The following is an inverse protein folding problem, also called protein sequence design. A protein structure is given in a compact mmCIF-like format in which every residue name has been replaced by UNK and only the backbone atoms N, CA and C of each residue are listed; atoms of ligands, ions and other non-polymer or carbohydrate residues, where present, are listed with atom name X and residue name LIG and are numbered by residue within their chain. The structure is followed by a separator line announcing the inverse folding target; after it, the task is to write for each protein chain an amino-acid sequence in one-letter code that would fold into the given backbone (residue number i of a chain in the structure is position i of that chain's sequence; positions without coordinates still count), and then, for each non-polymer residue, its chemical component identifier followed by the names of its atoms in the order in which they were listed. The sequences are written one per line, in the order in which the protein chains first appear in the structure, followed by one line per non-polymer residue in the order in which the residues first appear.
data_IF_310593509511
#
_entry.id   IF_310593509511
#
_cell.length_a   1.000
_cell.length_b   1.000
_cell.length_c   1.000
_cell.angle_alpha   90.00
_cell.angle_beta   90.00
_cell.angle_gamma   90.00
#
_symmetry.space_group_name_H-M   'P 1'
#
loop_
_entity.id
_entity.type
_entity.pdbx_description
1 polymer ?
#
# COMPACT_ATOMS: atom_id res chain seq x y z
N UNK A 1 3.54 -70.25 11.89
CA UNK A 1 3.50 -69.17 11.28
C UNK A 1 2.58 -68.45 11.83
N UNK A 2 3.52 -67.39 11.96
CA UNK A 2 3.66 -66.52 13.10
C UNK A 2 2.94 -64.87 12.24
N UNK A 3 2.10 -64.21 12.85
CA UNK A 3 1.27 -63.35 12.21
C UNK A 3 2.35 -61.61 12.55
N UNK A 4 2.80 -60.99 11.99
CA UNK A 4 3.26 -60.06 12.07
C UNK A 4 2.60 -58.83 12.25
N UNK A 5 2.55 -58.67 13.62
CA UNK A 5 1.56 -57.53 13.81
C UNK A 5 2.24 -55.90 13.54
N UNK A 6 0.86 -55.53 13.01
CA UNK A 6 1.54 -53.71 12.06
C UNK A 6 1.29 -52.60 13.31
N UNK A 7 3.02 -52.33 13.89
CA UNK A 7 2.71 -51.29 14.35
C UNK A 7 1.81 -49.49 13.53
N UNK A 8 0.90 -49.44 14.67
CA UNK A 8 0.46 -47.98 13.99
C UNK A 8 0.98 -46.60 14.76
N UNK A 9 1.78 -46.17 13.94
CA UNK A 9 2.56 -44.76 13.95
C UNK A 9 1.35 -43.68 14.05
N UNK A 10 1.12 -42.90 15.09
CA UNK A 10 0.22 -42.27 14.99
C UNK A 10 0.96 -41.13 14.96
N UNK A 11 0.22 -39.97 14.10
CA UNK A 11 0.31 -38.78 13.46
C UNK A 11 1.12 -37.68 14.58
N UNK A 12 2.16 -37.28 14.27
CA UNK A 12 2.54 -36.20 15.24
C UNK A 12 1.47 -35.14 15.51
N UNK A 13 1.13 -34.71 16.61
CA UNK A 13 0.18 -33.21 16.47
C UNK A 13 0.48 -32.22 15.48
N UNK A 14 -0.18 -31.74 14.63
CA UNK A 14 0.27 -30.39 14.10
C UNK A 14 0.10 -29.09 15.24
N UNK A 15 1.20 -28.55 15.71
CA UNK A 15 1.01 -27.37 16.72
C UNK A 15 0.25 -26.64 15.63
N UNK A 16 -1.15 -25.76 16.13
CA UNK A 16 -2.22 -24.63 15.06
C UNK A 16 -1.16 -23.53 15.06
N UNK A 17 -0.47 -23.25 14.61
CA UNK A 17 0.01 -21.92 14.67
C UNK A 17 -0.72 -20.52 13.92
N UNK A 18 -2.03 -20.70 14.12
CA UNK A 18 -3.02 -19.69 14.39
C UNK A 18 -2.08 -18.52 14.84
N UNK A 19 -0.96 -17.77 14.32
CA UNK A 19 -1.17 -16.65 14.31
C UNK A 19 -2.20 -15.85 14.10
N UNK A 20 -2.49 -14.32 14.91
CA UNK A 20 -3.61 -13.75 14.20
C UNK A 20 -3.59 -13.01 13.46
N UNK A 21 -3.60 -13.24 12.43
CA UNK A 21 -3.35 -12.40 10.86
C UNK A 21 -4.43 -10.95 11.08
N UNK A 22 -3.02 -10.00 11.29
CA UNK A 22 -3.56 -8.69 11.56
C UNK A 22 -4.51 -8.03 10.50
N UNK A 23 -5.51 -7.77 10.88
CA UNK A 23 -6.86 -7.21 10.07
C UNK A 23 -6.21 -6.27 9.37
N UNK A 24 -6.19 -6.51 8.03
CA UNK A 24 -5.76 -5.64 7.00
C UNK A 24 -6.45 -4.13 6.68
N UNK A 25 -5.57 -3.31 6.34
CA UNK A 25 -6.26 -1.98 6.40
C UNK A 25 -5.66 -1.77 5.07
N UNK A 26 -6.88 -0.70 4.63
CA UNK A 26 -7.04 -0.44 3.18
C UNK A 26 -7.09 0.95 2.82
N UNK A 27 -6.97 1.50 1.90
CA UNK A 27 -7.31 2.48 0.78
C UNK A 27 -8.38 2.06 0.71
N UNK A 28 -10.13 1.61 2.35
CA UNK A 28 -11.07 1.83 2.10
C UNK A 28 -12.01 3.22 2.06
N UNK A 29 -12.91 3.80 1.22
CA UNK A 29 -13.59 4.75 1.69
C UNK A 29 -14.81 4.02 2.66
N UNK A 30 -14.72 3.87 3.44
CA UNK A 30 -16.13 3.46 4.53
C UNK A 30 -17.04 4.31 4.48
N UNK A 31 -18.16 4.01 4.76
CA UNK A 31 -19.77 4.68 4.20
C UNK A 31 -19.37 6.26 5.64
N UNK A 32 -18.79 5.57 6.30
CA UNK A 32 -18.96 6.55 7.71
C UNK A 32 -17.59 7.46 7.76
N UNK A 33 -16.46 7.21 6.64
CA UNK A 33 -15.43 8.11 6.08
C UNK A 33 -15.76 9.28 5.54
N UNK A 34 -16.90 9.17 4.39
CA UNK A 34 -17.43 9.65 3.46
C UNK A 34 -18.26 11.33 3.84
N UNK A 35 -17.90 11.52 5.10
CA UNK A 35 -18.60 12.90 5.77
C UNK A 35 -17.14 13.45 5.48
N UNK A 36 -17.45 14.91 4.62
CA UNK A 36 -16.14 15.91 4.69
C UNK A 36 -16.74 16.51 5.81
N UNK A 37 -17.62 16.25 6.65
CA UNK A 37 -18.45 17.60 7.77
C UNK A 37 -18.04 17.12 8.87
N UNK A 38 -16.93 16.33 9.09
CA UNK A 38 -16.66 15.74 10.31
C UNK A 38 -14.83 15.35 10.67
N UNK A 39 -14.37 17.09 10.30
CA UNK A 39 -13.04 17.07 10.95
C UNK A 39 -14.05 17.18 12.41
N UNK A 40 -13.72 16.52 12.98
CA UNK A 40 -14.20 16.34 14.50
C UNK A 40 -13.15 17.42 15.06
N UNK A 41 -14.04 18.93 15.16
CA UNK A 41 -13.25 19.99 16.27
C UNK A 41 -13.65 19.18 17.33
N UNK A 42 -12.00 18.85 17.66
CA UNK A 42 -11.77 18.25 18.82
C UNK A 42 -10.86 16.95 19.63
N UNK A 43 -11.04 16.43 18.58
CA UNK A 43 -9.75 15.04 18.44
C UNK A 43 -8.58 14.71 18.07
N UNK A 44 -7.71 14.71 18.30
CA UNK A 44 -6.33 14.88 17.78
C UNK A 44 -6.32 12.99 17.60
N UNK A 45 -6.16 12.88 16.36
CA UNK A 45 -5.87 10.97 16.16
C UNK A 45 -5.19 10.53 17.26
N UNK A 46 -5.09 9.16 17.96
CA UNK A 46 -4.97 9.08 18.86
C UNK A 46 -3.76 7.84 18.49
N UNK A 47 -2.88 8.36 17.02
CA UNK A 47 -2.40 7.77 16.51
C UNK A 47 -0.91 8.11 16.64
N UNK A 48 0.01 6.28 17.03
CA UNK A 48 1.30 6.27 17.75
C UNK A 48 1.72 4.68 16.61
N UNK A 49 3.16 4.44 16.90
CA UNK A 49 3.55 3.29 16.71
C UNK A 49 3.11 2.63 18.22
N UNK A 50 2.62 1.06 17.49
CA UNK A 50 2.56 0.56 18.47
C UNK A 50 3.75 -0.70 18.77
N UNK A 51 4.63 -0.63 18.04
CA UNK A 51 6.00 -1.44 18.40
C UNK A 51 5.82 -2.29 16.94
N UNK A 52 4.98 -2.25 16.46
CA UNK A 52 5.20 -3.38 15.16
C UNK A 52 6.45 -2.86 14.05
N UNK A 53 6.64 -3.12 13.15
CA UNK A 53 7.85 -3.06 12.19
C UNK A 53 7.92 -1.77 11.81
N UNK A 54 8.82 -1.11 10.95
CA UNK A 54 8.72 0.30 10.39
C UNK A 54 9.86 0.03 9.12
N UNK A 55 9.51 0.25 7.94
CA UNK A 55 10.98 0.02 7.35
C UNK A 55 11.50 1.58 6.89
N UNK A 56 12.64 1.55 7.64
CA UNK A 56 13.60 3.15 7.64
C UNK A 56 13.92 3.32 6.13
N UNK A 57 13.90 2.35 5.21
CA UNK A 57 14.26 2.65 4.21
C UNK A 57 14.19 1.56 2.88
N UNK A 58 13.12 2.22 2.12
CA UNK A 58 12.15 1.18 1.25
C UNK A 58 13.17 0.91 -0.39
N UNK A 59 13.19 0.07 -0.58
CA UNK A 59 13.92 -0.40 -2.04
C UNK A 59 12.76 -0.65 -2.76
N UNK A 60 12.61 -0.03 -3.47
CA UNK A 60 10.87 0.11 -4.48
C UNK A 60 11.34 -0.88 -5.33
N UNK A 61 10.66 -2.24 -6.01
CA UNK A 61 10.46 -2.32 -7.20
C UNK A 61 8.91 -2.12 -7.85
N UNK A 62 8.69 -1.24 -9.27
CA UNK A 62 7.24 -1.62 -9.87
C UNK A 62 6.93 -2.74 -10.20
N UNK A 63 5.99 -3.42 -10.52
CA UNK A 63 5.52 -4.98 -11.07
C UNK A 63 4.15 -4.80 -11.34
N UNK A 64 4.66 -4.84 -13.10
CA UNK A 64 3.58 -4.07 -13.72
C UNK A 64 2.62 -5.34 -14.50
N UNK A 65 1.78 -5.67 -14.52
CA UNK A 65 0.77 -6.90 -14.26
C UNK A 65 -0.56 -7.01 -15.60
N UNK A 66 -0.25 -7.58 -16.71
CA UNK A 66 -1.11 -7.96 -17.63
C UNK A 66 -0.49 -7.68 -18.84
N UNK A 67 -0.91 -8.04 -19.97
CA UNK A 67 -0.30 -8.13 -21.27
C UNK A 67 -0.22 -6.75 -21.55
N UNK A 68 -1.34 -5.93 -21.68
CA UNK A 68 -1.16 -4.43 -22.30
C UNK A 68 0.12 -3.77 -21.99
N UNK A 69 0.85 -4.02 -21.32
CA UNK A 69 1.88 -3.23 -20.43
C UNK A 69 2.92 -3.51 -21.16
N UNK A 70 3.08 -4.81 -22.19
CA UNK A 70 4.54 -4.71 -22.82
C UNK A 70 3.32 -4.24 -24.53
N UNK A 71 2.08 -4.58 -24.98
CA UNK A 71 1.49 -4.30 -26.05
C UNK A 71 0.67 -3.22 -26.07
N UNK A 72 0.23 -2.58 -25.44
CA UNK A 72 -0.11 -1.12 -25.66
C UNK A 72 0.26 0.26 -25.81
N UNK A 73 1.00 0.81 -26.23
CA UNK A 73 1.73 1.68 -26.42
C UNK A 73 1.23 2.64 -24.72
N UNK A 74 -0.25 3.16 -24.69
CA UNK A 74 -0.01 4.17 -23.97
C UNK A 74 -0.11 3.13 -22.44
N UNK A 75 -0.35 2.17 -22.03
CA UNK A 75 0.46 1.16 -21.09
C UNK A 75 1.89 1.46 -20.83
N UNK A 76 3.01 1.08 -22.28
CA UNK A 76 3.98 1.02 -22.08
C UNK A 76 4.46 2.35 -21.13
N UNK A 77 4.07 3.68 -22.43
CA UNK A 77 4.38 4.69 -21.92
C UNK A 77 4.09 5.20 -20.12
N UNK A 78 2.47 4.83 -19.79
CA UNK A 78 2.38 4.88 -18.77
C UNK A 78 3.05 4.34 -17.70
N UNK A 79 3.80 3.28 -17.65
CA UNK A 79 4.54 2.29 -16.76
C UNK A 79 5.55 3.22 -16.89
N UNK A 80 5.95 3.21 -18.05
CA UNK A 80 7.72 4.45 -17.69
C UNK A 80 7.56 5.67 -16.82
N UNK A 81 6.53 6.19 -16.92
CA UNK A 81 5.96 7.43 -16.02
C UNK A 81 5.64 6.89 -14.53
N UNK A 82 5.10 5.56 -14.10
CA UNK A 82 4.83 5.07 -13.00
C UNK A 82 6.05 5.12 -12.18
N UNK A 83 6.90 4.99 -12.93
CA UNK A 83 8.41 3.99 -12.64
C UNK A 83 8.99 5.47 -12.38
N UNK A 84 9.14 6.88 -13.36
CA UNK A 84 10.05 7.67 -13.22
C UNK A 84 8.97 8.78 -12.13
N UNK A 85 7.46 8.24 -11.42
CA UNK A 85 7.09 8.93 -10.48
C UNK A 85 7.38 8.44 -9.07
N UNK A 86 7.79 7.32 -8.96
CA UNK A 86 8.54 6.24 -8.32
C UNK A 86 9.65 6.73 -7.38
N UNK A 87 10.45 7.06 -8.96
CA UNK A 87 11.80 7.85 -9.00
C UNK A 87 11.79 8.77 -8.01
N UNK A 88 10.72 9.87 -8.28
CA UNK A 88 10.92 10.98 -7.99
C UNK A 88 10.14 11.46 -7.03
N UNK A 89 9.17 10.50 -6.26
CA UNK A 89 8.56 10.38 -5.06
C UNK A 89 9.50 10.38 -4.61
N UNK A 90 9.83 9.12 -4.12
CA UNK A 90 11.36 8.55 -3.01
C UNK A 90 12.35 9.62 -3.13
N UNK A 91 12.67 10.45 -3.78
CA UNK A 91 13.25 11.77 -3.97
C UNK A 91 12.53 12.79 -3.10
N UNK A 92 11.68 13.14 -2.89
CA UNK A 92 10.91 14.16 -2.81
C UNK A 92 11.16 14.76 -1.42
N UNK A 93 10.19 15.95 -1.04
CA UNK A 93 9.84 16.62 0.00
C UNK A 93 8.93 15.61 1.12
N UNK A 94 8.24 15.04 0.43
CA UNK A 94 6.96 14.00 0.94
C UNK A 94 7.63 12.72 1.83
N UNK A 95 9.31 12.20 1.55
CA UNK A 95 9.23 11.59 2.54
C UNK A 95 10.01 11.94 3.79
N UNK A 96 9.81 13.22 3.67
CA UNK A 96 10.21 14.16 5.41
C UNK A 96 9.35 13.95 6.36
N UNK A 97 8.04 13.89 5.76
CA UNK A 97 6.67 13.26 6.53
C UNK A 97 6.73 12.32 7.62
N UNK A 98 6.80 11.09 6.96
CA UNK A 98 7.41 9.65 6.96
C UNK A 98 8.22 9.56 8.06
N UNK A 99 9.43 10.14 8.13
CA UNK A 99 10.09 10.99 9.14
C UNK A 99 9.62 10.48 10.50
N UNK A 100 8.97 11.06 10.40
CA UNK A 100 7.93 11.33 12.20
C UNK A 100 7.65 9.83 12.86
N UNK A 101 7.44 8.70 11.39
CA UNK A 101 7.06 7.62 11.74
C UNK A 101 7.99 6.48 11.68
N UNK A 102 9.22 6.97 11.77
CA UNK A 102 10.54 6.43 11.78
C UNK A 102 10.69 5.49 10.68
N UNK A 103 10.11 5.94 9.24
CA UNK A 103 10.63 6.02 7.72
C UNK A 103 11.25 7.17 7.27
N UNK A 104 12.59 6.94 6.87
CA UNK A 104 13.64 8.03 6.39
C UNK A 104 14.09 8.52 7.01
N UNK A 105 14.56 7.57 8.37
CA UNK A 105 15.50 8.67 9.33
C UNK A 105 16.79 8.41 8.95
N UNK A 106 17.86 9.23 9.27
CA UNK A 106 18.86 9.85 8.70
C UNK A 106 19.14 10.73 7.25
N UNK A 107 18.23 11.53 7.13
CA UNK A 107 18.76 12.50 5.66
C UNK A 107 18.00 12.84 4.35
N UNK A 108 16.72 12.38 4.40
CA UNK A 108 15.48 13.03 3.74
C UNK A 108 15.76 11.90 2.61
N UNK A 109 16.08 10.47 2.51
CA UNK A 109 15.93 9.71 1.52
C UNK A 109 15.12 8.78 2.73
N UNK A 110 13.82 8.12 2.51
CA UNK A 110 13.08 7.52 2.87
C UNK A 110 13.30 5.46 1.59
N UNK A 111 13.98 6.13 0.38
CA UNK A 111 13.70 4.46 -0.41
C UNK A 111 14.45 5.23 -1.59
N UNK A 112 14.95 3.91 -2.06
CA UNK A 112 15.61 4.18 -3.71
C UNK A 112 14.47 3.59 -4.64
N UNK A 113 14.48 3.31 -5.79
CA UNK A 113 13.29 2.87 -7.08
C UNK A 113 14.52 1.72 -7.59
N UNK A 114 14.61 0.53 -7.46
CA UNK A 114 15.24 -0.41 -7.88
C UNK A 114 15.22 -0.34 -9.30
N UNK A 115 13.87 -0.39 -10.03
CA UNK A 115 13.51 -0.38 -11.49
C UNK A 115 12.00 -1.43 -11.23
N UNK A 116 11.65 -1.74 -12.80
CA UNK A 116 10.48 -2.00 -13.07
C UNK A 116 10.79 -3.38 -13.71
N UNK A 117 9.64 -4.32 -13.81
CA UNK A 117 9.41 -5.75 -13.78
C UNK A 117 7.80 -5.59 -14.77
N UNK A 118 7.98 -6.66 -15.71
CA UNK A 118 6.52 -6.70 -16.45
C UNK A 118 5.87 -8.27 -16.16
N UNK A 119 5.04 -8.87 -15.83
CA UNK A 119 4.39 -10.32 -15.93
C UNK A 119 2.75 -10.02 -16.62
N UNK A 120 3.57 -10.96 -17.85
CA UNK A 120 2.43 -10.67 -19.22
C UNK A 120 1.18 -11.41 -19.01
N UNK A 121 1.36 -12.50 -18.19
CA UNK A 121 0.47 -13.88 -17.97
C UNK A 121 0.24 -13.79 -16.62
N UNK A 122 -1.25 -13.27 -16.17
CA UNK A 122 -1.87 -12.97 -14.95
C UNK A 122 -3.73 -13.50 -15.44
N UNK A 123 -4.01 -14.50 -14.08
CA UNK A 123 -5.72 -14.24 -14.15
C UNK A 123 -6.27 -13.20 -14.10
N UNK A 124 -7.38 -13.23 -14.95
CA UNK A 124 -8.33 -11.81 -15.02
C UNK A 124 -9.04 -11.36 -13.25
N UNK A 125 -9.09 -12.60 -12.66
CA UNK A 125 -9.76 -12.69 -11.51
C UNK A 125 -8.50 -13.17 -10.47
N UNK A 126 -7.55 -12.29 -9.55
CA UNK A 126 -7.14 -12.69 -8.80
C UNK A 126 -7.41 -13.01 -7.46
N UNK A 127 -7.30 -13.95 -6.40
CA UNK A 127 -6.75 -13.14 -4.92
C UNK A 127 -5.48 -13.17 -4.35
N UNK A 128 -5.82 -12.45 -3.39
CA UNK A 128 -4.49 -11.77 -2.71
C UNK A 128 -3.81 -13.43 -2.40
N UNK A 129 -4.34 -14.22 -2.19
CA UNK A 129 -2.94 -15.44 -1.72
C UNK A 129 -2.75 -15.84 -3.41
N UNK A 130 -3.31 -15.55 -4.65
CA UNK A 130 -2.73 -16.00 -5.79
C UNK A 130 -1.70 -15.11 -6.58
N UNK A 131 -1.63 -13.75 -5.57
CA UNK A 131 -0.56 -12.40 -5.67
C UNK A 131 0.81 -13.07 -5.03
N UNK A 132 0.84 -13.68 -4.00
CA UNK A 132 1.18 -14.00 -3.46
C UNK A 132 2.50 -15.29 -3.36
N UNK A 133 1.62 -16.10 -3.97
CA UNK A 133 2.31 -16.84 -4.86
C UNK A 133 3.10 -16.79 -6.23
N UNK A 134 2.31 -15.79 -6.87
CA UNK A 134 3.28 -15.01 -8.26
C UNK A 134 4.49 -14.11 -7.50
N UNK A 135 4.26 -13.69 -6.65
CA UNK A 135 5.73 -13.26 -5.73
C UNK A 135 7.04 -13.77 -5.61
N UNK A 136 6.43 -14.90 -5.00
CA UNK A 136 7.36 -16.01 -4.32
C UNK A 136 7.82 -16.82 -5.76
N UNK A 137 7.02 -16.91 -6.54
CA UNK A 137 7.75 -17.91 -7.71
C UNK A 137 8.77 -16.71 -8.56
N UNK A 138 8.45 -15.52 -8.20
CA UNK A 138 9.31 -14.62 -8.85
C UNK A 138 10.71 -14.48 -7.93
N UNK A 139 10.61 -14.92 -6.83
CA UNK A 139 11.70 -14.78 -5.88
C UNK A 139 12.67 -16.07 -6.29
N UNK A 140 11.60 -17.32 -6.33
CA UNK A 140 12.50 -18.42 -6.48
C UNK A 140 13.10 -18.72 -7.92
N UNK A 141 12.71 -17.49 -8.87
CA UNK A 141 13.51 -17.27 -10.53
C UNK A 141 14.81 -16.21 -10.02
N UNK A 142 14.35 -15.69 -9.10
CA UNK A 142 15.66 -14.33 -8.86
C UNK A 142 14.74 -13.52 -10.02
N UNK A 143 13.89 -13.63 -10.07
CA UNK A 143 12.66 -12.02 -11.05
C UNK A 143 12.69 -10.95 -9.88
N UNK A 144 12.74 -11.34 -8.49
CA UNK A 144 12.41 -10.48 -7.44
C UNK A 144 13.44 -10.74 -6.32
N UNK A 145 14.18 -10.31 -5.55
CA UNK A 145 15.31 -10.20 -4.11
C UNK A 145 14.22 -11.36 -3.42
N UNK A 146 14.91 -12.08 -2.50
CA UNK A 146 14.80 -12.57 -1.42
C UNK A 146 14.79 -11.56 -0.29
N UNK A 147 13.70 -10.99 0.32
CA UNK A 147 13.86 -10.05 1.11
C UNK A 147 15.04 -10.42 2.31
N UNK A 148 16.04 -9.14 2.65
CA UNK A 148 16.50 -9.41 3.64
C UNK A 148 15.54 -9.07 5.47
N UNK A 149 16.29 -9.13 6.55
CA UNK A 149 15.78 -8.68 7.68
C UNK A 149 16.86 -8.24 8.78
N UNK A 150 16.66 -6.84 8.80
CA UNK A 150 15.31 -6.25 8.27
C UNK A 150 14.62 -6.20 6.93
N UNK A 151 13.38 -6.39 6.51
CA UNK A 151 13.12 -6.61 4.86
C UNK A 151 12.84 -4.89 4.60
N UNK A 152 13.78 -4.98 3.78
CA UNK A 152 13.59 -3.25 3.10
C UNK A 152 12.99 -3.46 1.82
N UNK A 153 12.97 -4.27 0.86
CA UNK A 153 12.50 -4.75 -0.43
C UNK A 153 10.77 -4.61 -0.40
N UNK A 154 10.38 -3.62 -1.16
CA UNK A 154 9.01 -3.36 -1.27
C UNK A 154 8.46 -3.60 -2.42
N UNK A 155 7.12 -4.20 -2.83
CA UNK A 155 7.13 -4.31 -4.26
C UNK A 155 5.80 -3.27 -4.41
N UNK A 156 5.58 -2.64 -5.83
CA UNK A 156 4.37 -1.73 -5.79
C UNK A 156 3.71 -2.59 -6.94
N UNK A 157 2.64 -3.14 -7.35
CA UNK A 157 2.18 -3.59 -7.99
C UNK A 157 1.30 -2.78 -8.63
N UNK A 158 1.32 -2.85 -9.82
CA UNK A 158 0.14 -2.20 -10.89
C UNK A 158 -0.49 -3.41 -11.84
N UNK A 159 -1.66 -3.01 -11.58
CA UNK A 159 -2.86 -3.83 -12.62
C UNK A 159 -3.06 -3.37 -13.91
N UNK A 160 -3.05 -3.95 -14.73
CA UNK A 160 -3.91 -3.46 -16.21
C UNK A 160 -5.38 -3.70 -16.31
N UNK A 161 -6.02 -3.25 -17.08
CA UNK A 161 -7.57 -2.96 -16.99
C UNK A 161 -8.15 -4.93 -17.48
N UNK A 162 -8.91 -4.83 -16.88
CA UNK A 162 -9.37 -6.11 -16.97
C UNK A 162 -8.86 -7.35 -15.91
N UNK A 163 -8.46 -6.89 -14.91
CA UNK A 163 -7.67 -7.65 -13.59
C UNK A 163 -8.00 -7.37 -12.10
N UNK A 164 -9.06 -8.01 -11.93
CA UNK A 164 -10.09 -7.91 -10.78
C UNK A 164 -9.01 -8.37 -10.07
N UNK A 165 -9.07 -7.79 -8.38
CA UNK A 165 -8.80 -8.34 -7.30
C UNK A 165 -9.68 -8.01 -5.93
N UNK A 166 -10.00 -9.51 -5.87
CA UNK A 166 -10.36 -10.06 -4.11
C UNK A 166 -8.78 -9.64 -3.62
N UNK A 167 -9.21 -8.60 -2.17
CA UNK A 167 -8.34 -8.44 -1.23
C UNK A 167 -8.22 -9.75 -0.65
N UNK A 168 -7.29 -9.65 0.20
CA UNK A 168 -7.52 -10.92 2.02
C UNK A 168 -8.56 -10.89 2.50
N UNK A 169 -9.15 -9.98 2.36
CA UNK A 169 -10.64 -9.25 2.97
C UNK A 169 -11.44 -9.32 2.11
N UNK A 170 -13.12 -9.55 2.21
CA UNK A 170 -14.11 -9.86 1.22
C UNK A 170 -14.21 -8.84 0.39
N UNK A 171 -13.21 -7.54 0.29
CA UNK A 171 -13.97 -6.43 -0.45
C UNK A 171 -13.37 -6.86 -1.70
N UNK A 172 -13.86 -6.39 -2.89
CA UNK A 172 -13.19 -6.35 -4.21
C UNK A 172 -13.03 -5.12 -4.79
N UNK A 173 -11.85 -5.01 -5.26
CA UNK A 173 -11.50 -3.57 -6.15
C UNK A 173 -12.31 -3.26 -6.94
N UNK A 174 -12.95 -1.96 -7.11
CA UNK A 174 -13.96 -1.56 -8.20
C UNK A 174 -14.90 -1.98 -8.65
N UNK A 175 -15.52 -2.46 -7.24
CA UNK A 175 -17.04 -3.02 -7.44
C UNK A 175 -18.03 -2.40 -7.07
N UNK A 176 -19.50 -2.51 -7.28
CA UNK A 176 -20.13 -1.38 -7.33
C UNK A 176 -21.01 -1.47 -5.34
N UNK A 177 -20.98 -2.91 -5.24
CA UNK A 177 -21.81 -3.22 -3.81
C UNK A 177 -20.41 -3.59 -2.47
N UNK A 178 -20.13 -2.62 -1.75
CA UNK A 178 -19.05 -3.24 -0.64
C UNK A 178 -18.15 -2.11 0.24
N UNK A 179 -17.36 -2.90 0.71
CA UNK A 179 -16.07 -1.47 0.97
C UNK A 179 -14.92 -1.70 -0.44
N UNK A 180 -15.42 -0.69 -1.57
CA UNK A 180 -14.41 -0.31 -2.25
C UNK A 180 -12.75 -0.07 -2.06
N UNK A 181 -12.09 -0.95 -1.86
CA UNK A 181 -10.58 -0.15 -2.11
C UNK A 181 -10.20 -0.01 -3.64
N UNK A 182 -9.19 1.06 -3.85
CA UNK A 182 -8.61 1.71 -4.55
C UNK A 182 -6.97 1.45 -4.98
N UNK A 183 -7.29 0.43 -3.53
CA UNK A 183 -5.56 -0.02 -3.39
C UNK A 183 -5.67 -1.09 -2.11
N UNK A 184 -4.79 -1.73 -1.73
CA UNK A 184 -3.77 -1.97 -0.49
C UNK A 184 -2.72 -2.43 -0.31
N UNK A 185 -1.93 -2.49 0.61
CA UNK A 185 -0.82 -3.28 1.15
C UNK A 185 -0.96 -4.06 1.90
N UNK A 186 -0.12 -5.35 1.68
CA UNK A 186 0.37 -6.62 2.40
C UNK A 186 1.22 -6.80 3.11
N UNK A 187 1.72 -7.85 3.49
CA UNK A 187 2.70 -8.81 3.54
C UNK A 187 2.47 -10.39 3.56
N UNK A 188 3.70 -11.19 2.91
CA UNK A 188 3.53 -12.69 3.27
C UNK A 188 4.68 -13.02 3.89
N UNK A 189 4.85 -13.99 4.21
CA UNK A 189 6.30 -14.58 4.80
C UNK A 189 6.65 -15.77 3.79
N UNK A 190 7.98 -15.09 3.25
CA UNK A 190 8.78 -15.83 2.22
C UNK A 190 8.87 -17.55 2.27
N UNK A 191 9.33 -18.50 1.46
CA UNK A 191 9.62 -19.66 1.82
C UNK A 191 10.77 -19.71 2.65
N UNK A 192 11.84 -18.82 2.73
CA UNK A 192 12.99 -18.54 3.98
C UNK A 192 12.82 -18.43 4.72
N UNK A 193 11.24 -17.70 5.10
CA UNK A 193 10.44 -16.86 6.73
C UNK A 193 10.84 -15.41 6.98
N UNK A 194 11.58 -14.94 5.62
CA UNK A 194 11.08 -13.22 5.77
C UNK A 194 10.11 -12.97 5.22
N UNK A 195 10.05 -11.59 6.15
CA UNK A 195 8.72 -10.66 5.63
C UNK A 195 9.04 -10.44 4.19
N UNK A 196 7.65 -10.30 3.56
CA UNK A 196 7.69 -9.56 1.95
C UNK A 196 6.37 -8.53 2.07
N UNK A 197 6.74 -7.35 1.61
CA UNK A 197 5.68 -6.21 1.82
C UNK A 197 5.38 -5.81 0.32
N UNK A 198 4.15 -5.77 -0.33
CA UNK A 198 3.69 -5.62 -1.22
C UNK A 198 2.12 -4.47 -1.43
N UNK A 199 2.25 -3.96 -1.91
CA UNK A 199 0.98 -3.11 -2.53
C UNK A 199 0.43 -3.64 -4.01
N UNK A 200 -0.72 -3.24 -3.77
CA UNK A 200 -1.48 -3.47 -5.17
C UNK A 200 -2.79 -1.80 -5.50
N UNK A 201 -1.99 -1.75 -6.67
CA UNK A 201 -2.56 -0.56 -7.25
C UNK A 201 -3.47 -0.89 -8.84
N UNK A 202 -4.84 -0.92 -8.50
CA UNK A 202 -5.82 -1.19 -9.84
C UNK A 202 -5.46 -0.67 -11.05
N UNK A 203 -6.29 -0.76 -11.98
CA UNK A 203 -6.09 -0.11 -13.36
C UNK A 203 -7.14 1.65 -13.22
N UNK A 204 -7.74 1.49 -11.87
CA UNK A 204 -8.30 2.74 -11.85
C UNK A 204 -9.08 3.23 -13.01
N UNK A 205 -9.02 2.74 -13.63
CA UNK A 205 -10.07 3.11 -14.65
C UNK A 205 -11.88 4.43 -14.72
N UNK A 206 -11.94 5.03 -15.92
CA UNK A 206 -13.75 5.58 -15.30
C UNK A 206 -14.29 4.71 -14.89
N UNK A 207 -14.05 3.38 -15.24
CA UNK A 207 -15.43 2.21 -15.25
C UNK A 207 -15.23 1.98 -13.84
N UNK A 208 -14.41 2.06 -13.41
CA UNK A 208 -13.95 1.15 -11.51
C UNK A 208 -13.63 2.54 -11.08
N UNK A 209 -13.82 3.48 -11.41
CA UNK A 209 -14.35 4.64 -9.94
C UNK A 209 -16.16 5.02 -10.69
N UNK A 210 -16.60 4.70 -11.36
CA UNK A 210 -18.33 5.20 -11.85
C UNK A 210 -18.84 4.06 -10.90
N UNK A 211 -17.91 2.87 -11.01
CA UNK A 211 -19.04 1.55 -10.30
C UNK A 211 -19.11 2.31 -8.28
N UNK A 212 -17.93 2.90 -7.95
CA UNK A 212 -18.01 3.03 -6.68
C UNK A 212 -18.87 4.29 -6.35
N UNK A 213 -19.27 5.47 -7.53
CA UNK A 213 -19.96 6.40 -7.24
C UNK A 213 -20.64 6.53 -6.13
N UNK A 214 -21.70 5.14 -6.45
CA UNK A 214 -23.05 5.38 -5.34
C UNK A 214 -22.31 5.70 -4.03
N UNK A 215 -21.43 5.31 -3.51
CA UNK A 215 -21.25 5.57 -2.42
C UNK A 215 -19.61 6.30 -2.05
N UNK A 216 -19.26 6.55 -2.87
CA UNK A 216 -18.45 7.70 -3.16
C UNK A 216 -18.42 8.82 -3.06
N UNK A 217 -18.32 9.84 -2.11
CA UNK A 217 -18.66 10.94 -2.14
C UNK A 217 -17.63 12.17 -2.62
N UNK A 218 -16.35 11.90 -2.85
CA UNK A 218 -15.76 12.23 -3.65
C UNK A 218 -15.37 11.97 -4.89
N UNK A 219 -16.51 10.80 -5.31
CA UNK A 219 -16.32 10.31 -7.00
C UNK A 219 -16.00 11.91 -7.95
N UNK A 220 -16.78 12.69 -8.35
CA UNK A 220 -16.59 13.75 -9.31
C UNK A 220 -15.65 14.01 -8.86
N UNK A 221 -14.67 14.56 -8.27
CA UNK A 221 -12.64 14.56 -7.55
C UNK A 221 -12.24 13.82 -8.05
N UNK A 222 -12.14 12.82 -7.81
CA UNK A 222 -11.72 11.27 -8.81
C UNK A 222 -11.49 11.45 -10.03
N UNK A 223 -13.09 11.32 -10.42
CA UNK A 223 -13.47 11.38 -11.81
C UNK A 223 -12.67 12.71 -12.69
N UNK A 224 -12.28 13.82 -12.08
CA UNK A 224 -11.35 14.83 -12.52
C UNK A 224 -10.15 14.62 -12.77
N UNK A 225 -9.28 14.07 -11.89
CA UNK A 225 -7.85 13.20 -11.83
C UNK A 225 -7.80 12.14 -13.45
N UNK A 226 -7.16 12.20 -13.95
CA UNK A 226 -6.61 11.50 -14.73
C UNK A 226 -6.70 9.75 -14.50
N UNK A 227 -6.23 8.84 -15.30
CA UNK A 227 -6.14 7.62 -14.60
C UNK A 227 -4.60 6.99 -13.64
N UNK A 228 -3.57 8.27 -14.72
CA UNK A 228 -2.39 7.99 -14.19
C UNK A 228 -2.10 8.82 -12.57
N UNK A 229 -2.55 10.02 -12.91
CA UNK A 229 -2.77 10.59 -11.30
C UNK A 229 -3.49 10.28 -10.17
N UNK A 230 -4.80 9.18 -10.48
CA UNK A 230 -5.22 8.18 -9.47
C UNK A 230 -4.20 7.32 -9.36
N UNK A 231 -3.55 7.03 -10.08
CA UNK A 231 -2.76 5.66 -9.67
C UNK A 231 -1.15 6.21 -9.29
N UNK A 232 -1.16 7.52 -9.02
CA UNK A 232 -0.05 8.43 -8.25
C UNK A 232 -0.17 8.29 -6.87
N UNK A 233 -1.55 8.79 -7.05
CA UNK A 233 -2.16 9.13 -5.58
C UNK A 233 -2.57 8.27 -4.43
N UNK A 234 -2.85 6.19 -5.08
CA UNK A 234 -3.10 5.82 -4.32
C UNK A 234 -1.75 4.57 -4.44
N UNK A 235 -0.43 4.77 -5.36
CA UNK A 235 0.73 4.74 -4.79
C UNK A 235 1.32 4.97 -3.60
N UNK A 236 1.44 6.80 -3.77
CA UNK A 236 1.55 7.24 -2.05
C UNK A 236 1.14 6.79 -1.41
N UNK A 237 -0.11 6.81 -1.14
CA UNK A 237 -0.87 6.15 0.14
C UNK A 237 -0.46 4.65 0.46
N UNK A 238 -0.70 3.98 -0.50
CA UNK A 238 -0.08 2.62 -0.42
C UNK A 238 1.17 2.09 -0.01
N UNK A 239 2.25 3.12 -0.17
CA UNK A 239 3.66 3.32 -0.23
C UNK A 239 3.56 3.60 1.21
N UNK A 240 3.05 5.12 1.66
CA UNK A 240 3.47 5.88 3.10
C UNK A 240 2.98 5.07 3.98
N UNK A 241 2.10 4.03 3.71
CA UNK A 241 1.45 2.98 4.87
C UNK A 241 2.17 1.71 5.21
N UNK A 242 2.26 1.24 3.79
CA UNK A 242 3.79 0.17 3.58
C UNK A 242 4.85 -0.03 4.35
N UNK A 243 5.53 1.48 4.82
CA UNK A 243 6.57 1.65 5.00
C UNK A 243 6.40 1.92 6.61
N UNK A 244 5.34 2.32 6.83
CA UNK A 244 5.02 3.03 8.33
C UNK A 244 4.24 2.18 9.44
N UNK A 245 3.75 0.90 8.48
CA UNK A 245 2.84 0.06 9.28
C UNK A 245 2.49 -1.43 8.46
N UNK A 246 4.00 -1.83 8.59
CA UNK A 246 3.56 -2.87 7.05
C UNK A 246 3.31 -4.48 6.94
N UNK A 247 2.89 -4.58 9.10
CA UNK A 247 2.30 -5.80 9.42
C UNK A 247 1.03 -5.75 10.30
N UNK A 248 0.58 -4.43 9.95
CA UNK A 248 -0.65 -3.23 10.48
C UNK A 248 -0.57 -3.56 12.32
N UNK A 249 0.84 -3.56 12.66
CA UNK A 249 0.61 -3.52 14.02
C UNK A 249 2.41 -2.32 14.66
N UNK A 250 2.24 -1.57 13.34
CA UNK A 250 2.90 -0.37 13.23
C UNK A 250 2.43 0.80 13.26
N UNK A 251 2.51 1.82 12.57
CA UNK A 251 1.86 3.74 13.39
C UNK A 251 0.68 2.94 12.85
N UNK A 252 -0.10 3.57 13.72
CA UNK A 252 -2.14 3.80 13.77
C UNK A 252 -3.26 4.47 14.33
N UNK A 253 -4.14 4.66 14.66
CA UNK A 253 -5.01 5.20 15.44
C UNK A 253 -5.39 4.05 16.07
N UNK A 254 -4.97 4.41 17.37
CA UNK A 254 -5.44 3.43 18.53
C UNK A 254 -7.04 3.23 18.78
N UNK A 255 -7.50 4.02 18.12
CA UNK A 255 -9.42 4.13 18.34
C UNK A 255 -9.87 3.47 17.20
N UNK A 256 -9.84 3.95 15.88
CA UNK A 256 -10.28 3.95 14.75
C UNK A 256 -9.15 2.58 14.14
N UNK A 257 -8.12 2.61 13.66
CA UNK A 257 -7.28 1.16 13.35
C UNK A 257 -7.05 2.75 12.17
N UNK A 258 -7.30 3.45 12.07
CA UNK A 258 -6.28 4.03 10.70
C UNK A 258 -5.14 4.33 10.73
N UNK A 259 -4.88 4.54 9.72
CA UNK A 259 -3.31 4.60 8.92
C UNK A 259 -3.16 6.31 8.79
N UNK A 260 -1.81 6.23 8.41
CA UNK A 260 -1.34 7.67 8.59
C UNK A 260 -2.07 8.34 6.46
N UNK A 261 -1.97 7.05 5.65
CA UNK A 261 -3.20 7.72 4.30
C UNK A 261 -4.78 8.03 4.54
N UNK A 262 -5.25 7.15 5.85
CA UNK A 262 -6.11 6.85 5.94
C UNK A 262 -6.60 8.10 6.39
N UNK A 263 -6.29 8.64 7.41
CA UNK A 263 -6.66 9.61 8.40
C UNK A 263 -7.01 10.99 7.47
N UNK A 264 -6.39 10.70 6.01
CA UNK A 264 -6.32 12.43 5.33
C UNK A 264 -6.92 11.42 3.88
N UNK A 265 -7.87 10.56 3.72
CA UNK A 265 -8.34 9.66 2.65
C UNK A 265 -8.46 10.37 1.77
N UNK A 266 -8.85 10.38 0.62
CA UNK A 266 -8.96 11.62 -0.32
C UNK A 266 -8.39 12.61 -0.97
N UNK A 267 -7.91 13.38 0.14
CA UNK A 267 -7.22 14.38 0.40
C UNK A 267 -6.12 14.68 -0.57
N UNK A 268 -6.17 14.82 -2.12
CA UNK A 268 -5.15 15.32 -2.85
C UNK A 268 -4.03 16.41 -2.64
N UNK A 269 -2.85 16.13 -2.93
CA UNK A 269 -2.04 17.24 -2.77
C UNK A 269 -0.89 17.13 -4.08
N UNK A 270 -0.03 17.60 -4.18
CA UNK A 270 0.64 17.55 -5.00
C UNK A 270 2.35 17.85 -4.59
N UNK A 271 3.66 17.07 -5.30
CA UNK A 271 5.15 16.94 -4.84
C UNK A 271 5.70 17.65 -6.67
N UNK A 272 6.39 18.08 -6.57
CA UNK A 272 7.18 18.61 -7.76
C UNK A 272 9.18 18.58 -7.86
N UNK A 273 9.29 17.71 -8.45
CA UNK A 273 10.74 17.43 -8.62
C UNK A 273 10.93 17.72 -9.51
N UNK A 274 12.43 19.13 -9.52
CA UNK A 274 12.83 19.70 -11.02
C UNK A 274 11.45 20.08 -11.74
N UNK A 275 11.47 19.62 -13.24
CA UNK A 275 9.83 20.33 -13.69
C UNK A 275 9.07 19.52 -13.83
N UNK A 276 8.99 18.71 -13.27
CA UNK A 276 7.67 17.50 -13.00
C UNK A 276 7.23 17.85 -12.08
N UNK A 277 5.46 17.34 -11.95
CA UNK A 277 4.91 17.61 -11.06
C UNK A 277 3.91 15.98 -11.15
N UNK A 278 3.47 15.66 -9.87
CA UNK A 278 3.04 14.75 -9.31
C UNK A 278 1.66 14.69 -8.32
N UNK A 279 0.52 14.35 -8.81
CA UNK A 279 -0.26 14.03 -7.64
C UNK A 279 -0.33 12.72 -7.06
N UNK A 280 -0.25 13.33 -5.59
CA UNK A 280 0.02 12.26 -4.52
C UNK A 280 -1.64 12.48 -3.58
N UNK A 281 -1.47 11.40 -2.48
CA UNK A 281 -2.41 12.03 -1.38
C UNK A 281 -1.77 12.44 -0.41
N UNK A 282 -2.25 13.12 0.38
CA UNK A 282 -1.62 14.24 1.43
C UNK A 282 -1.61 13.04 2.77
N UNK A 283 -0.93 13.51 3.34
CA UNK A 283 -1.07 12.05 4.71
C UNK A 283 -0.61 12.79 6.00
N UNK A 284 -1.64 12.32 6.98
CA UNK A 284 -1.57 12.73 8.00
C UNK A 284 0.20 12.97 8.77
N UNK A 285 0.05 14.10 9.51
CA UNK A 285 1.38 14.86 10.08
C UNK A 285 0.73 14.96 11.30
N UNK A 286 1.41 14.26 12.38
CA UNK A 286 0.87 14.44 13.90
C UNK A 286 2.01 15.68 14.24
N UNK A 287 3.31 15.54 13.95
CA UNK A 287 4.01 16.64 14.49
C UNK A 287 3.30 17.99 14.20
N UNK A 288 2.32 18.27 12.85
CA UNK A 288 1.90 19.51 12.70
C UNK A 288 0.33 19.70 13.63
N UNK A 289 -0.36 18.00 13.66
CA UNK A 289 -1.54 18.43 14.26
C UNK A 289 -1.25 18.82 15.47
N UNK A 290 0.07 18.52 16.34
CA UNK A 290 0.43 18.51 17.84
C UNK A 290 0.00 20.48 17.94
N UNK A 291 1.07 20.90 16.79
CA UNK A 291 1.09 22.30 16.91
C UNK A 291 -0.01 23.25 16.32
N UNK A 292 -0.98 22.70 15.75
CA UNK A 292 -3.00 23.27 15.80
C UNK A 292 -3.20 22.85 16.12
N UNK A 293 -3.71 22.65 17.64
CA UNK A 293 -4.01 22.62 18.66
C UNK A 293 -5.90 22.19 18.30
N UNK A 294 -6.16 20.79 17.34
CA UNK A 294 -7.18 20.29 17.18
C UNK A 294 -7.77 20.36 15.58
N UNK A 295 -6.83 20.52 15.05
CA UNK A 295 -7.15 20.24 13.62
C UNK A 295 -6.22 19.43 12.58
N UNK A 296 -6.87 18.42 12.44
CA UNK A 296 -6.07 16.74 11.71
C UNK A 296 -5.90 17.40 10.35
N UNK A 297 -4.48 17.46 10.25
CA UNK A 297 -3.58 18.28 9.19
C UNK A 297 -2.90 17.09 8.66
N UNK A 298 -3.32 17.68 7.36
CA UNK A 298 -2.49 16.18 6.23
C UNK A 298 -1.70 17.34 5.20
N UNK A 299 -1.07 16.61 4.93
CA UNK A 299 -0.07 17.41 3.84
C UNK A 299 0.62 16.36 3.15
N UNK A 300 1.41 17.55 1.62
CA UNK A 300 1.83 16.78 0.96
C UNK A 300 3.50 16.68 0.76
N UNK A 301 4.23 17.48 1.56
CA UNK A 301 5.59 18.00 2.11
C UNK A 301 6.23 18.43 3.24
N UNK A 302 6.81 17.94 4.00
CA UNK A 302 7.53 19.41 4.64
C UNK A 302 8.67 19.60 4.43
N UNK A 303 9.24 20.72 4.47
CA UNK A 303 10.90 21.26 3.86
C UNK A 303 11.60 20.59 4.61
N UNK A 304 11.93 19.50 5.76
CA UNK A 304 12.94 18.79 6.34
C UNK A 304 12.12 17.55 6.82
N UNK A 305 13.31 16.45 7.30
CA UNK A 305 12.25 15.15 7.84
C UNK A 305 11.86 16.20 9.17
N UNK A 306 10.76 15.39 9.42
CA UNK A 306 9.67 15.75 10.86
C UNK A 306 10.58 14.84 12.21
N UNK A 307 10.35 15.09 13.25
CA UNK A 307 10.94 14.31 14.20
C UNK A 307 10.24 13.48 14.89
N UNK A 308 11.10 12.20 15.41
CA UNK A 308 9.97 11.27 15.68
C UNK A 308 8.90 11.20 16.27
N UNK A 309 7.74 11.81 16.61
CA UNK A 309 6.62 11.14 17.43
C UNK A 309 6.38 10.12 18.29
N UNK A 310 6.64 10.22 19.87
CA UNK A 310 6.04 9.12 20.50
C UNK A 310 4.78 8.94 20.27
#
# INVERSE_FOLDING_TARGET
MEALGTRSTTPFGGVSTERHKPALKRFVQSPDDLTPTAKAVGAHPRFKNHGGPVVAFGVVHASFWGSAWKTDPAHVQRAARLGQFLQDFLASSYMNILSQYGSGQGGGKAGTFAGSATIDTVPNQLTDAAIQGVLQSAIDSGGLPEPGNPARDVVMIYLSEGIDVQGPDPATMCEPHGDNAFGYHHFFMTKAGNPFYYSVVPALDDACLKSSCPIDRNCSLHLALTQEQRQTQVSSHEYSEMVTDPEGTGCYDGKTGAENGDICNGESGTITVGTRTWTVQQMYSKHDDMATKGATTCIASAPRPLPLVK
#
